data_IF_829179641301
#
_entry.id   IF_829179641301
#
_cell.length_a   1.000
_cell.length_b   1.000
_cell.length_c   1.000
_cell.angle_alpha   90.00
_cell.angle_beta   90.00
_cell.angle_gamma   90.00
#
_symmetry.space_group_name_H-M   'P 1'
#
loop_
_entity.id
_entity.type
_entity.pdbx_description
1 polymer ?
#
# COMPACT_ATOMS: atom_id res chain seq x y z
N UNK A 1 -0.64 -13.52 12.20
CA UNK A 1 -0.17 -11.64 12.11
C UNK A 1 1.14 -11.35 12.34
N UNK A 2 1.77 -11.65 13.49
CA UNK A 2 2.96 -11.62 14.09
C UNK A 2 4.06 -12.59 13.05
N UNK A 3 3.86 -13.22 12.18
CA UNK A 3 4.41 -13.84 11.08
C UNK A 3 4.84 -13.49 10.05
N UNK A 4 3.81 -12.77 9.96
CA UNK A 4 3.67 -11.52 8.87
C UNK A 4 4.98 -10.51 8.62
N UNK A 5 4.69 -10.03 9.74
CA UNK A 5 5.44 -8.55 10.51
C UNK A 5 6.69 -9.21 10.46
N UNK A 6 6.99 -10.44 11.17
CA UNK A 6 8.18 -10.94 11.04
C UNK A 6 8.93 -11.37 10.02
N UNK A 7 8.42 -12.07 9.26
CA UNK A 7 9.02 -12.48 7.61
C UNK A 7 9.21 -11.34 6.92
N UNK A 8 8.56 -10.03 6.80
CA UNK A 8 8.87 -8.67 6.31
C UNK A 8 9.86 -7.98 6.69
N UNK A 9 10.18 -8.18 8.24
CA UNK A 9 11.54 -7.81 8.77
C UNK A 9 12.67 -8.31 8.57
N UNK A 10 12.25 -9.46 8.31
CA UNK A 10 13.55 -10.61 7.65
C UNK A 10 13.64 -10.36 5.88
N UNK A 11 13.01 -9.92 5.62
CA UNK A 11 13.13 -9.68 4.23
C UNK A 11 14.28 -8.72 3.77
N UNK A 12 14.58 -7.44 4.49
CA UNK A 12 16.38 -6.57 3.95
C UNK A 12 17.03 -7.90 4.79
N UNK A 13 17.47 -8.22 5.60
CA UNK A 13 18.30 -9.18 6.11
C UNK A 13 18.60 -10.63 5.33
N UNK A 14 17.44 -11.00 4.23
CA UNK A 14 17.52 -11.83 3.61
C UNK A 14 18.10 -11.74 2.18
N UNK A 15 17.75 -10.12 1.67
CA UNK A 15 18.35 -9.96 0.36
C UNK A 15 19.75 -9.50 0.83
N UNK A 16 20.28 -8.76 1.88
CA UNK A 16 21.55 -8.18 2.64
C UNK A 16 22.51 -9.46 2.60
N UNK A 17 21.95 -10.72 3.10
CA UNK A 17 22.69 -12.22 3.76
C UNK A 17 23.09 -13.08 1.92
N UNK A 18 21.97 -12.87 0.87
CA UNK A 18 21.90 -13.57 -0.58
C UNK A 18 23.20 -12.63 -1.05
N UNK A 19 23.21 -11.05 -0.84
CA UNK A 19 24.31 -10.24 -1.78
C UNK A 19 25.70 -10.79 -1.25
N UNK A 20 25.95 -11.22 -0.22
CA UNK A 20 27.27 -10.93 0.16
C UNK A 20 27.99 -12.08 -0.81
N UNK A 21 27.51 -12.88 -1.35
CA UNK A 21 27.83 -14.05 -2.39
C UNK A 21 27.82 -13.72 -3.67
N UNK A 22 27.52 -12.47 -3.77
CA UNK A 22 28.00 -11.59 -5.48
C UNK A 22 28.31 -10.51 -5.37
N UNK A 23 30.19 -10.65 -5.33
CA UNK A 23 31.13 -9.05 -5.64
C UNK A 23 30.20 -8.69 -7.14
N UNK A 24 29.88 -7.49 -6.65
CA UNK A 24 29.66 -6.76 -7.92
C UNK A 24 28.97 -5.01 -7.68
N UNK A 25 28.05 -5.41 -7.01
CA UNK A 25 27.00 -4.06 -6.71
C UNK A 25 27.72 -3.10 -5.52
N UNK A 26 27.70 -1.50 -5.67
CA UNK A 26 28.52 -0.88 -4.74
C UNK A 26 27.51 -0.69 -3.15
N UNK A 27 27.09 -1.13 -2.20
CA UNK A 27 26.99 -1.24 -1.03
C UNK A 27 25.89 -0.06 -0.88
N UNK A 28 26.21 1.11 -1.08
CA UNK A 28 25.28 2.48 -0.87
C UNK A 28 23.70 2.28 -1.68
N UNK A 29 23.95 1.61 -2.67
CA UNK A 29 23.02 1.62 -3.33
C UNK A 29 21.65 0.67 -2.72
N UNK A 30 22.10 -0.31 -1.72
CA UNK A 30 20.84 -1.44 -1.20
C UNK A 30 20.73 -0.65 0.48
N UNK A 31 21.43 0.44 0.57
CA UNK A 31 21.24 0.82 1.62
C UNK A 31 19.83 1.54 1.97
N UNK A 32 19.97 2.33 0.56
CA UNK A 32 18.80 3.27 0.02
C UNK A 32 17.69 2.51 0.10
N UNK A 33 17.82 2.14 -0.80
CA UNK A 33 16.62 1.04 -1.23
C UNK A 33 15.69 0.46 0.00
N UNK A 34 16.72 -0.30 1.00
CA UNK A 34 16.14 -0.63 2.17
C UNK A 34 15.40 0.45 2.83
N UNK A 35 15.93 1.51 3.20
CA UNK A 35 15.77 2.39 3.70
C UNK A 35 13.89 3.08 2.97
N UNK A 36 14.18 2.92 1.83
CA UNK A 36 12.65 3.58 1.04
C UNK A 36 11.76 2.39 1.48
N UNK A 37 12.16 1.36 1.07
CA UNK A 37 11.13 -0.41 1.08
C UNK A 37 10.26 -0.04 3.00
N UNK A 38 11.64 -0.22 4.01
CA UNK A 38 11.31 0.09 5.63
C UNK A 38 9.93 1.24 5.61
N UNK A 39 10.40 2.25 5.06
CA UNK A 39 9.56 3.98 5.70
C UNK A 39 8.60 3.71 4.56
N UNK A 40 8.32 2.72 3.78
CA UNK A 40 6.72 2.68 3.14
C UNK A 40 6.08 1.79 3.36
N UNK A 41 7.07 0.79 4.11
CA UNK A 41 5.77 -0.79 4.94
C UNK A 41 5.26 0.29 6.22
N UNK A 42 6.35 1.58 6.71
CA UNK A 42 6.26 2.13 8.07
C UNK A 42 4.65 2.95 7.77
N UNK A 43 5.00 3.78 6.79
CA UNK A 43 3.54 4.35 6.48
C UNK A 43 2.35 3.95 6.08
N UNK A 44 2.46 2.89 5.29
CA UNK A 44 1.84 1.86 5.12
C UNK A 44 0.77 0.91 6.12
N UNK A 45 1.38 0.35 7.19
CA UNK A 45 1.20 0.11 8.49
C UNK A 45 0.25 1.41 9.69
N UNK A 46 0.87 2.86 9.04
CA UNK A 46 0.55 3.70 9.88
C UNK A 46 -1.00 3.99 9.02
N UNK A 47 -1.28 3.98 7.95
CA UNK A 47 -2.28 4.24 7.06
C UNK A 47 -3.38 3.35 7.55
N UNK A 48 -3.31 1.85 7.58
CA UNK A 48 -3.68 0.88 7.40
C UNK A 48 -4.13 1.44 8.99
N UNK A 49 -3.51 1.36 9.98
CA UNK A 49 -4.40 1.64 11.45
C UNK A 49 -5.48 2.78 11.50
N UNK A 50 -4.79 3.80 10.62
CA UNK A 50 -5.81 5.29 10.98
C UNK A 50 -7.13 4.65 9.97
N UNK A 51 -7.11 4.51 8.81
CA UNK A 51 -7.96 4.12 8.15
C UNK A 51 -8.47 3.30 8.17
N UNK A 52 -8.47 1.55 8.95
CA UNK A 52 -9.24 1.09 8.99
C UNK A 52 -10.31 1.36 10.01
N UNK A 53 -11.56 0.92 10.16
CA UNK A 53 -12.93 0.83 10.89
C UNK A 53 -13.21 -0.22 11.27
N UNK A 54 -14.15 -0.37 12.44
CA UNK A 54 -14.59 -1.90 12.90
C UNK A 54 -15.74 -2.30 11.25
N UNK A 55 -16.35 -1.67 11.01
CA UNK A 55 -17.16 -1.82 9.78
C UNK A 55 -16.39 -2.66 8.57
N UNK A 56 -15.37 -1.83 8.21
CA UNK A 56 -14.43 -1.94 6.70
C UNK A 56 -13.44 -1.87 7.13
N UNK A 57 -12.67 -2.92 6.89
CA UNK A 57 -11.18 -3.32 6.77
C UNK A 57 -10.63 -2.94 5.55
N UNK A 58 -9.37 -2.13 5.66
CA UNK A 58 -8.50 -1.08 4.84
C UNK A 58 -8.30 -2.39 3.96
N UNK A 59 -7.69 -3.51 4.21
CA UNK A 59 -7.45 -4.83 2.46
C UNK A 59 -8.52 -4.59 1.64
N UNK A 60 -10.11 -4.99 2.93
CA UNK A 60 -11.09 -5.34 1.85
C UNK A 60 -11.50 -3.77 0.84
N UNK A 61 -10.99 -2.90 1.28
CA UNK A 61 -11.29 -1.50 0.37
C UNK A 61 -10.25 -1.79 -0.72
N UNK A 62 -8.86 -2.07 -0.63
CA UNK A 62 -8.09 -2.51 -1.24
C UNK A 62 -8.23 -3.40 -2.68
N UNK A 63 -8.65 -4.26 -2.33
CA UNK A 63 -9.60 -5.67 -3.15
C UNK A 63 -10.81 -5.13 -3.94
N UNK A 64 -11.51 -4.51 -3.47
CA UNK A 64 -12.84 -3.87 -4.03
C UNK A 64 -12.06 -2.71 -5.47
N UNK A 65 -11.14 -2.19 -4.87
CA UNK A 65 -10.09 -1.36 -5.93
C UNK A 65 -9.40 -2.27 -6.67
N UNK A 66 -8.81 -2.91 -6.34
CA UNK A 66 -8.25 -4.25 -7.44
C UNK A 66 -9.26 -4.92 -8.37
N UNK A 67 -10.51 -5.34 -7.82
CA UNK A 67 -11.54 -5.97 -8.14
C UNK A 67 -11.99 -4.99 -9.60
N UNK A 68 -11.91 -3.78 -9.00
CA UNK A 68 -13.12 -3.07 -9.74
C UNK A 68 -12.21 -2.51 -11.07
N UNK A 69 -11.23 -2.92 -11.22
CA UNK A 69 -10.16 -2.51 -11.82
C UNK A 69 -9.52 -3.79 -13.05
N UNK A 70 -9.57 -4.63 -12.48
CA UNK A 70 -9.80 -6.04 -13.30
C UNK A 70 -10.74 -6.46 -14.30
N UNK A 71 -10.64 -5.88 -15.46
CA UNK A 71 -12.09 -5.95 -16.45
C UNK A 71 -11.83 -7.05 -17.39
N UNK A 72 -11.86 -8.24 -16.93
CA UNK A 72 -11.50 -9.95 -17.23
C UNK A 72 -10.65 -10.20 -17.80
N UNK A 73 -10.08 -9.73 -18.65
CA UNK A 73 -8.57 -9.77 -19.98
C UNK A 73 -7.42 -9.62 -18.90
N UNK A 74 -7.11 -10.51 -18.78
CA UNK A 74 -5.75 -11.10 -17.87
C UNK A 74 -4.47 -10.03 -17.91
N UNK A 75 -4.51 -9.71 -19.55
CA UNK A 75 -2.84 -8.67 -19.68
C UNK A 75 -3.24 -7.20 -19.60
N UNK A 76 -4.40 -6.75 -19.70
CA UNK A 76 -4.65 -5.13 -19.99
C UNK A 76 -5.13 -4.88 -18.39
N UNK A 77 -5.62 -5.85 -17.58
CA UNK A 77 -6.19 -5.32 -16.48
C UNK A 77 -5.01 -5.18 -15.53
N UNK A 78 -3.86 -5.76 -15.36
CA UNK A 78 -2.44 -5.64 -14.55
C UNK A 78 -2.16 -4.06 -14.77
N UNK A 79 -1.84 -3.73 -15.89
CA UNK A 79 -1.53 -1.94 -16.19
C UNK A 79 -2.26 -1.23 -15.68
N UNK A 80 -3.39 -0.90 -15.46
CA UNK A 80 -4.55 0.07 -14.83
C UNK A 80 -4.53 -0.57 -13.45
N UNK A 81 -5.34 -1.48 -13.06
CA UNK A 81 -4.75 -1.78 -11.29
C UNK A 81 -3.80 -1.66 -10.25
N UNK A 82 -2.81 -1.82 -11.08
CA UNK A 82 -1.32 -1.61 -10.60
C UNK A 82 -1.22 0.01 -9.97
N UNK A 83 -1.36 1.18 -11.22
CA UNK A 83 -1.48 2.69 -10.67
C UNK A 83 -2.67 3.02 -9.60
N UNK A 84 -3.67 2.27 -9.90
CA UNK A 84 -4.94 2.53 -9.30
C UNK A 84 -4.64 2.23 -7.46
N UNK A 85 -3.98 0.95 -7.30
CA UNK A 85 -3.52 0.47 -5.94
C UNK A 85 -2.82 1.48 -5.92
N UNK A 86 -1.23 2.26 -6.16
CA UNK A 86 -0.28 2.38 -5.74
C UNK A 86 -1.26 4.04 -5.51
N UNK A 87 -1.73 4.68 -6.16
CA UNK A 87 -2.82 5.84 -6.50
C UNK A 87 -3.61 5.83 -4.94
N UNK A 88 -4.33 4.62 -4.54
CA UNK A 88 -5.11 4.49 -3.52
C UNK A 88 -4.30 4.46 -2.09
N UNK A 89 -3.46 3.71 -1.86
CA UNK A 89 -2.06 3.71 -0.94
C UNK A 89 -1.64 4.80 -0.59
N UNK A 90 -1.12 5.61 -1.66
CA UNK A 90 -0.61 6.89 -1.29
C UNK A 90 -1.86 8.43 -0.97
N UNK A 91 -2.91 8.23 -1.23
CA UNK A 91 -4.21 9.14 -1.05
C UNK A 91 -3.93 8.23 0.47
N UNK A 92 -4.47 6.84 0.82
CA UNK A 92 -4.73 6.70 2.12
C UNK A 92 -3.56 7.47 3.10
N UNK A 93 -2.32 7.34 2.75
CA UNK A 93 -0.87 8.05 3.66
C UNK A 93 -0.99 9.15 3.75
N UNK A 94 -1.49 10.27 2.73
CA UNK A 94 -2.08 11.90 2.62
C UNK A 94 -3.15 12.00 3.24
N UNK A 95 -4.34 11.36 3.62
CA UNK A 95 -5.14 11.62 4.22
C UNK A 95 -4.79 11.40 5.99
N UNK A 96 -4.60 10.36 5.87
CA UNK A 96 -3.91 9.87 7.03
C UNK A 96 -3.20 10.97 7.94
N UNK A 97 -1.95 12.23 7.52
CA UNK A 97 -1.64 12.85 7.47
C UNK A 97 -1.85 13.90 7.70
N UNK A 98 -3.04 14.34 7.02
CA UNK A 98 -3.96 15.46 6.97
C UNK A 98 -4.73 15.15 8.06
N UNK A 99 -5.66 14.14 8.12
CA UNK A 99 -6.42 13.49 9.65
C UNK A 99 -5.45 14.34 11.00
N UNK A 100 -3.94 13.86 10.87
CA UNK A 100 -2.92 14.31 12.24
C UNK A 100 -2.92 15.57 12.16
N UNK A 101 -2.64 16.62 11.20
CA UNK A 101 -2.12 17.52 10.87
C UNK A 101 -3.50 18.84 11.80
N UNK A 102 -4.17 18.13 11.14
CA UNK A 102 -5.81 19.30 11.48
C UNK A 102 -6.68 18.23 12.58
N UNK A 103 -6.40 17.43 13.20
CA UNK A 103 -6.77 16.82 14.57
C UNK A 103 -8.16 16.20 13.99
N UNK A 104 -8.06 15.67 13.19
CA UNK A 104 -9.96 15.51 12.91
C UNK A 104 -9.82 13.88 12.71
N UNK A 105 -10.03 13.35 13.94
CA UNK A 105 -10.82 12.21 14.55
C UNK A 105 -11.78 11.87 13.07
N UNK A 106 -11.88 10.63 12.69
CA UNK A 106 -13.00 9.99 12.09
C UNK A 106 -12.62 10.28 10.38
N UNK A 107 -11.95 11.75 10.07
CA UNK A 107 -11.91 12.18 8.78
C UNK A 107 -11.53 10.82 7.47
N UNK A 108 -10.03 10.42 8.17
CA UNK A 108 -9.26 9.57 7.09
C UNK A 108 -10.28 8.29 6.88
N UNK A 109 -10.58 7.60 7.08
CA UNK A 109 -11.75 6.48 7.17
C UNK A 109 -12.74 6.85 6.20
N UNK A 110 -13.18 8.06 6.72
CA UNK A 110 -14.37 8.77 6.04
C UNK A 110 -13.83 9.24 3.89
N UNK A 111 -12.96 9.84 4.09
CA UNK A 111 -12.34 9.93 3.14
C UNK A 111 -11.61 8.95 1.96
N UNK A 112 -11.29 7.82 2.86
CA UNK A 112 -11.00 6.32 2.14
C UNK A 112 -12.02 5.90 1.61
N UNK A 113 -13.27 5.51 2.45
CA UNK A 113 -14.43 5.05 1.76
C UNK A 113 -14.96 5.96 0.72
N UNK A 114 -15.07 7.39 0.59
CA UNK A 114 -15.36 7.40 -0.43
C UNK A 114 -14.15 7.60 -1.85
N UNK A 115 -13.54 7.56 -1.74
CA UNK A 115 -12.34 7.00 -2.71
C UNK A 115 -12.44 5.65 -3.37
N UNK A 116 -12.80 4.64 -1.87
CA UNK A 116 -12.93 3.20 -2.69
C UNK A 116 -14.46 3.39 -3.70
N UNK A 117 -15.40 4.09 -3.00
CA UNK A 117 -16.52 4.15 -3.57
C UNK A 117 -16.69 4.44 -4.73
N UNK A 118 -16.03 5.75 -5.34
CA UNK A 118 -15.30 6.49 -6.75
C UNK A 118 -14.95 5.44 -7.47
N UNK A 119 -13.76 5.07 -7.13
CA UNK A 119 -13.24 3.51 -7.65
C UNK A 119 -14.12 2.45 -8.39
N UNK A 120 -15.12 2.32 -7.31
CA UNK A 120 -16.32 1.37 -7.51
C UNK A 120 -17.23 1.50 -8.77
N UNK A 121 -17.18 2.93 -8.57
CA UNK A 121 -18.63 3.52 -9.63
C UNK A 121 -17.68 3.51 -11.07
N UNK A 122 -16.82 4.14 -10.60
CA UNK A 122 -15.76 4.30 -12.32
C UNK A 122 -15.38 3.26 -12.66
N UNK A 123 -15.76 1.79 -12.03
CA UNK A 123 -15.46 0.44 -12.64
C UNK A 123 -15.35 0.78 -14.39
N UNK A 124 -14.42 0.27 -14.67
CA UNK A 124 -14.52 -0.25 -16.46
C UNK A 124 -15.08 -1.16 -16.84
N UNK A 125 -16.49 -0.88 -16.74
CA UNK A 125 -18.15 -1.21 -17.13
C UNK A 125 -18.78 -0.81 -17.99
N UNK A 126 -17.52 -0.47 -19.25
CA UNK A 126 -18.71 -0.94 -20.51
C UNK A 126 -17.39 -1.63 -20.94
#
# INVERSE_FOLDING_TARGET
MAFFIAALLASPFFVVAFNHKHELIPVPLWSEAGAVSVSFLVALAYAWHRCSTAQFSYWRGLLVVAGSMSGGTFGFSMVFAFPALLFTVIASIFFSLIGDIWRLAGVPPAKFQVLVSRFYKHRFHQ
#
